data_IF_626631816619
#
_entry.id   IF_626631816619
#
_cell.length_a   1.000
_cell.length_b   1.000
_cell.length_c   1.000
_cell.angle_alpha   90.00
_cell.angle_beta   90.00
_cell.angle_gamma   90.00
#
_symmetry.space_group_name_H-M   'P 1'
#
loop_
_entity.id
_entity.type
_entity.pdbx_description
1 polymer ?
#
# COMPACT_ATOMS: atom_id res chain seq x y z
N UNK A 1 -107.12 -1.23 -67.15
CA UNK A 1 -108.09 -0.42 -65.70
C UNK A 1 -107.03 0.49 -65.24
N UNK A 2 -106.28 1.13 -65.99
CA UNK A 2 -104.92 1.50 -65.22
C UNK A 2 -104.38 2.84 -64.53
N UNK A 3 -105.30 4.07 -64.43
CA UNK A 3 -105.75 5.12 -64.23
C UNK A 3 -105.49 5.10 -62.41
N UNK A 4 -106.23 4.17 -61.70
CA UNK A 4 -106.53 3.80 -60.68
C UNK A 4 -105.16 3.74 -59.37
N UNK A 5 -103.85 2.76 -59.81
CA UNK A 5 -103.24 2.16 -59.42
C UNK A 5 -102.05 3.50 -59.32
N UNK A 6 -101.92 4.43 -60.38
CA UNK A 6 -101.40 5.22 -60.81
C UNK A 6 -101.00 6.42 -59.25
N UNK A 7 -102.68 6.39 -59.06
CA UNK A 7 -103.02 7.59 -57.95
C UNK A 7 -102.35 6.79 -56.72
N UNK A 8 -102.28 5.52 -56.31
CA UNK A 8 -102.02 5.20 -55.18
C UNK A 8 -100.83 4.79 -54.91
N UNK A 9 -99.81 4.55 -55.91
CA UNK A 9 -98.10 4.92 -55.61
C UNK A 9 -97.95 6.16 -55.92
N UNK A 10 -98.61 7.18 -56.16
CA UNK A 10 -98.20 8.34 -55.88
C UNK A 10 -98.15 9.14 -54.54
N UNK A 11 -99.55 8.43 -53.83
CA UNK A 11 -100.00 8.95 -52.64
C UNK A 11 -98.85 8.03 -51.80
N UNK A 12 -98.70 6.89 -52.16
CA UNK A 12 -97.93 6.11 -51.10
C UNK A 12 -95.92 6.64 -51.16
N UNK A 13 -95.84 7.40 -52.50
CA UNK A 13 -94.35 7.76 -52.56
C UNK A 13 -94.63 9.21 -51.75
N UNK A 14 -95.60 9.97 -51.78
CA UNK A 14 -95.59 11.34 -50.58
C UNK A 14 -95.94 10.99 -49.26
N UNK A 15 -96.25 9.79 -49.03
CA UNK A 15 -96.22 9.38 -47.54
C UNK A 15 -94.96 8.79 -46.88
N UNK A 16 -94.09 7.99 -47.54
CA UNK A 16 -92.87 8.02 -47.66
C UNK A 16 -91.77 9.02 -47.70
N UNK A 17 -92.04 10.10 -48.69
CA UNK A 17 -91.44 11.27 -48.80
C UNK A 17 -91.51 12.16 -47.56
N UNK A 18 -92.72 12.21 -47.09
CA UNK A 18 -93.00 12.65 -46.02
C UNK A 18 -92.48 12.86 -44.35
N UNK A 19 -92.50 11.16 -44.31
CA UNK A 19 -91.63 10.43 -43.32
C UNK A 19 -90.46 10.44 -43.00
N UNK A 20 -89.84 10.82 -44.55
CA UNK A 20 -88.39 10.77 -44.27
C UNK A 20 -87.89 12.61 -44.38
N UNK A 21 -88.56 13.00 -44.12
CA UNK A 21 -88.51 14.38 -44.34
C UNK A 21 -88.72 14.35 -42.60
N UNK A 22 -89.49 14.04 -41.50
CA UNK A 22 -89.89 13.93 -40.08
C UNK A 22 -88.79 13.34 -39.28
N UNK A 23 -88.15 12.30 -40.27
CA UNK A 23 -87.00 11.46 -39.83
C UNK A 23 -86.02 12.50 -39.88
N UNK A 24 -85.29 12.64 -40.68
CA UNK A 24 -84.49 14.06 -40.92
C UNK A 24 -84.41 14.72 -39.92
N UNK A 25 -85.64 15.36 -40.23
CA UNK A 25 -85.76 16.82 -39.08
C UNK A 25 -85.54 16.80 -37.52
N UNK A 26 -85.65 14.86 -37.29
CA UNK A 26 -85.89 14.56 -35.46
C UNK A 26 -84.35 14.58 -35.71
N UNK A 27 -83.27 13.73 -36.82
CA UNK A 27 -81.59 13.83 -36.93
C UNK A 27 -81.58 14.70 -36.40
N UNK A 28 -81.35 15.95 -37.21
CA UNK A 28 -80.98 17.09 -37.20
C UNK A 28 -81.08 17.52 -35.95
N UNK A 29 -82.25 17.47 -35.03
CA UNK A 29 -82.75 18.23 -33.49
C UNK A 29 -82.27 17.62 -32.65
N UNK A 30 -81.65 15.96 -33.02
CA UNK A 30 -81.03 15.53 -31.91
C UNK A 30 -79.60 15.61 -32.42
N UNK A 31 -78.83 15.50 -33.28
CA UNK A 31 -77.55 16.06 -33.88
C UNK A 31 -77.05 17.77 -33.55
N UNK A 32 -78.14 18.45 -33.38
CA UNK A 32 -78.14 19.95 -32.79
C UNK A 32 -77.85 19.43 -30.97
N UNK A 33 -78.93 19.03 -30.51
CA UNK A 33 -78.98 18.55 -29.40
C UNK A 33 -77.35 18.03 -28.66
N UNK A 34 -76.76 17.21 -29.39
CA UNK A 34 -75.72 16.86 -28.82
C UNK A 34 -74.13 17.80 -29.04
N UNK A 35 -74.28 18.30 -30.39
CA UNK A 35 -73.61 20.21 -30.29
C UNK A 35 -73.29 21.24 -29.26
N UNK A 36 -74.65 21.06 -28.80
CA UNK A 36 -74.59 22.11 -27.61
C UNK A 36 -74.13 21.46 -26.50
N UNK A 37 -74.24 20.05 -26.08
CA UNK A 37 -73.47 19.31 -25.25
C UNK A 37 -71.68 19.30 -25.42
N UNK A 38 -71.73 19.01 -26.78
CA UNK A 38 -70.16 19.53 -26.80
C UNK A 38 -69.49 20.69 -26.30
N UNK A 39 -70.15 21.59 -27.08
CA UNK A 39 -69.68 23.43 -26.69
C UNK A 39 -69.87 23.42 -25.02
N UNK A 40 -70.67 23.00 -24.59
CA UNK A 40 -70.98 23.44 -23.06
C UNK A 40 -69.33 22.96 -22.40
N UNK A 41 -69.10 21.53 -22.76
CA UNK A 41 -67.83 20.59 -22.20
C UNK A 41 -66.66 21.71 -22.86
N UNK A 42 -66.71 21.60 -23.91
CA UNK A 42 -65.38 22.76 -24.27
C UNK A 42 -65.65 24.16 -24.03
N UNK A 43 -66.12 24.55 -23.13
CA UNK A 43 -66.70 26.10 -22.55
C UNK A 43 -66.07 25.58 -21.10
N UNK A 44 -66.19 25.00 -20.15
CA UNK A 44 -65.57 24.15 -19.27
C UNK A 44 -64.12 24.07 -19.15
N UNK A 45 -63.91 23.32 -20.35
CA UNK A 45 -62.26 22.91 -20.68
C UNK A 45 -61.34 23.97 -20.32
N UNK A 46 -62.32 25.39 -21.30
CA UNK A 46 -61.31 26.63 -21.92
C UNK A 46 -61.22 27.15 -20.45
N UNK A 47 -62.49 27.20 -19.49
CA UNK A 47 -62.91 27.79 -18.41
C UNK A 47 -61.46 27.31 -17.05
N UNK A 48 -61.48 25.96 -16.90
CA UNK A 48 -60.06 25.13 -16.14
C UNK A 48 -58.65 26.00 -17.05
N UNK A 49 -58.58 25.84 -18.06
CA UNK A 49 -57.33 26.02 -18.62
C UNK A 49 -57.21 27.63 -18.50
N UNK A 50 -57.79 28.79 -18.63
CA UNK A 50 -57.83 29.62 -18.26
C UNK A 50 -58.13 30.44 -16.69
N UNK A 51 -57.77 28.94 -16.16
CA UNK A 51 -57.44 29.45 -14.26
C UNK A 51 -55.69 28.73 -13.73
N UNK A 52 -55.69 27.43 -14.87
CA UNK A 52 -54.23 27.43 -14.54
C UNK A 52 -53.52 28.34 -15.25
N UNK A 53 -53.67 28.85 -16.14
CA UNK A 53 -52.89 30.05 -17.38
C UNK A 53 -52.57 31.25 -16.27
N UNK A 54 -54.01 32.02 -15.61
CA UNK A 54 -53.14 32.62 -15.11
C UNK A 54 -52.71 32.37 -13.69
N UNK A 55 -52.82 31.18 -12.87
CA UNK A 55 -51.83 31.20 -12.06
C UNK A 55 -50.40 31.04 -12.69
N UNK A 56 -49.83 30.39 -13.70
CA UNK A 56 -48.76 30.97 -14.37
C UNK A 56 -48.06 32.04 -14.93
N UNK A 57 -48.83 32.79 -15.67
CA UNK A 57 -49.12 34.46 -15.97
C UNK A 57 -48.46 35.35 -15.05
N UNK A 58 -49.38 35.10 -13.77
CA UNK A 58 -49.03 36.21 -12.88
C UNK A 58 -47.40 36.05 -12.24
N UNK A 59 -46.37 35.55 -13.10
CA UNK A 59 -45.30 35.63 -13.06
C UNK A 59 -44.41 36.67 -13.69
N UNK A 60 -45.20 37.66 -14.67
CA UNK A 60 -44.64 38.22 -15.83
C UNK A 60 -45.16 38.90 -16.01
N UNK A 61 -45.55 39.88 -15.28
CA UNK A 61 -45.96 41.43 -15.33
C UNK A 61 -46.08 42.81 -14.39
N UNK A 62 -45.53 43.61 -14.26
CA UNK A 62 -44.49 44.66 -13.17
C UNK A 62 -45.65 45.44 -12.82
N UNK A 63 -47.18 45.49 -13.24
CA UNK A 63 -47.83 46.52 -12.86
C UNK A 63 -49.01 46.45 -11.77
N UNK A 64 -49.62 45.27 -11.29
CA UNK A 64 -50.66 44.93 -9.93
C UNK A 64 -49.99 43.66 -8.81
N UNK A 65 -50.36 45.27 -7.74
CA UNK A 65 -50.20 44.61 -6.54
C UNK A 65 -50.01 42.95 -6.11
N UNK A 66 -49.07 42.14 -6.52
CA UNK A 66 -49.55 41.10 -6.22
C UNK A 66 -49.75 40.03 -4.43
N UNK A 67 -50.51 39.57 -4.22
CA UNK A 67 -50.31 38.69 -3.55
C UNK A 67 -49.98 37.39 -3.37
N UNK A 68 -48.49 37.19 -3.25
CA UNK A 68 -47.16 36.34 -3.87
C UNK A 68 -47.61 35.21 -2.91
N UNK A 69 -48.16 34.36 -3.56
CA UNK A 69 -48.31 33.26 -3.02
C UNK A 69 -47.12 32.04 -4.07
N UNK A 70 -45.85 32.18 -3.90
CA UNK A 70 -44.63 31.81 -3.92
C UNK A 70 -43.72 31.75 -2.65
N UNK A 71 -42.16 30.59 -3.22
CA UNK A 71 -41.49 31.14 -1.94
C UNK A 71 -40.42 32.14 -1.39
N UNK A 72 -40.99 32.87 -0.23
CA UNK A 72 -40.17 34.28 -0.20
C UNK A 72 -39.00 34.31 -0.87
N UNK A 73 -39.05 35.85 -1.05
CA UNK A 73 -37.77 36.05 -1.86
C UNK A 73 -36.58 36.04 -0.64
N UNK A 74 -36.66 35.82 0.38
CA UNK A 74 -35.75 35.81 1.06
C UNK A 74 -35.23 34.57 1.56
N UNK A 75 -35.77 33.78 1.30
CA UNK A 75 -35.81 32.10 0.90
C UNK A 75 -34.62 31.82 0.03
N UNK A 76 -35.53 32.63 -1.05
CA UNK A 76 -34.43 32.03 -2.62
C UNK A 76 -33.30 33.04 -2.30
N UNK A 77 -32.89 33.99 -2.15
CA UNK A 77 -31.67 35.12 -1.67
C UNK A 77 -30.70 34.15 -0.89
N UNK A 78 -31.16 33.41 -0.05
CA UNK A 78 -30.77 32.80 1.13
C UNK A 78 -29.95 31.49 0.72
N UNK A 79 -31.32 30.62 0.02
CA UNK A 79 -30.57 29.60 -0.81
C UNK A 79 -29.57 30.26 -2.05
N UNK A 80 -29.60 30.80 -2.68
CA UNK A 80 -28.20 31.59 -3.73
C UNK A 80 -27.01 31.90 -2.66
N UNK A 81 -26.91 32.77 -1.58
CA UNK A 81 -26.17 32.48 -0.91
C UNK A 81 -25.33 31.60 -0.33
N UNK A 82 -26.17 30.44 0.05
CA UNK A 82 -25.54 28.61 0.27
C UNK A 82 -24.90 28.41 -0.90
N UNK A 83 -25.80 28.12 -2.07
CA UNK A 83 -25.08 27.68 -3.45
C UNK A 83 -23.64 28.24 -3.62
N UNK A 84 -23.77 29.70 -3.59
CA UNK A 84 -22.56 30.31 -4.06
C UNK A 84 -21.22 30.11 -2.97
N UNK A 85 -21.68 29.44 -1.61
CA UNK A 85 -20.79 29.57 -0.71
C UNK A 85 -20.58 27.57 -0.85
N UNK A 86 -21.57 26.67 -0.96
CA UNK A 86 -21.08 25.33 -1.39
C UNK A 86 -19.97 24.95 -2.78
N UNK A 87 -20.23 26.27 -3.76
CA UNK A 87 -20.08 26.02 -4.80
C UNK A 87 -18.10 26.05 -4.59
N UNK A 88 -17.72 27.61 -3.79
CA UNK A 88 -16.61 27.91 -3.22
C UNK A 88 -15.66 26.60 -2.36
N UNK A 89 -16.88 26.29 -1.64
CA UNK A 89 -15.97 25.05 -0.91
C UNK A 89 -15.73 24.18 -1.48
N UNK A 90 -16.17 23.61 -2.68
CA UNK A 90 -16.19 22.44 -3.63
C UNK A 90 -14.75 22.79 -4.66
N UNK A 91 -15.12 24.46 -5.08
CA UNK A 91 -13.96 24.75 -5.56
C UNK A 91 -12.01 24.13 -4.65
N UNK A 92 -12.19 24.83 -3.36
CA UNK A 92 -11.36 24.77 -2.58
C UNK A 92 -11.13 23.71 -2.13
N UNK A 93 -11.99 22.60 -1.87
CA UNK A 93 -11.34 21.28 -1.98
C UNK A 93 -10.96 20.55 -3.20
N UNK A 94 -11.24 20.56 -4.27
CA UNK A 94 -10.56 20.40 -5.34
C UNK A 94 -9.22 20.86 -6.06
N UNK A 95 -9.53 21.87 -5.38
CA UNK A 95 -7.66 22.28 -5.79
C UNK A 95 -7.35 22.08 -4.60
N UNK A 96 -7.71 21.99 -3.74
CA UNK A 96 -6.82 20.89 -2.54
C UNK A 96 -6.35 19.53 -2.81
N UNK A 97 -7.24 19.07 -2.96
CA UNK A 97 -7.04 17.55 -4.00
C UNK A 97 -6.14 17.80 -5.22
N UNK A 98 -5.96 18.85 -6.32
CA UNK A 98 -5.13 18.98 -6.97
C UNK A 98 -3.93 19.18 -6.58
N UNK A 99 -3.78 19.82 -5.68
CA UNK A 99 -2.30 19.89 -4.82
C UNK A 99 -1.78 18.37 -4.38
N UNK A 100 -2.41 18.06 -3.68
CA UNK A 100 -2.69 16.86 -2.79
C UNK A 100 -1.76 15.68 -3.98
N UNK A 101 -2.28 15.59 -4.93
CA UNK A 101 -2.17 14.72 -6.13
C UNK A 101 -0.98 15.08 -6.94
N UNK A 102 -0.81 16.04 -7.21
CA UNK A 102 0.84 16.70 -7.56
C UNK A 102 1.73 16.13 -6.37
N UNK A 103 1.45 16.25 -5.46
CA UNK A 103 2.46 16.26 -3.65
C UNK A 103 2.81 14.74 -4.19
N UNK A 104 2.03 13.77 -4.17
CA UNK A 104 1.74 11.94 -4.16
C UNK A 104 2.67 12.03 -5.32
N UNK A 105 2.38 12.55 -6.98
CA UNK A 105 3.06 12.48 -7.84
C UNK A 105 4.35 12.33 -7.79
N UNK A 106 4.97 13.63 -7.71
CA UNK A 106 6.29 13.48 -6.93
C UNK A 106 7.27 13.09 -5.61
N UNK A 107 6.41 12.63 -5.04
CA UNK A 107 6.80 11.61 -3.57
C UNK A 107 6.56 10.06 -4.89
N UNK A 108 6.01 9.45 -5.46
CA UNK A 108 6.12 8.69 -6.26
C UNK A 108 7.06 8.45 -6.63
N UNK A 109 7.81 9.69 -7.82
CA UNK A 109 8.70 9.84 -8.58
C UNK A 109 10.12 9.51 -7.97
N UNK A 110 10.15 10.24 -6.47
CA UNK A 110 11.10 10.42 -5.85
C UNK A 110 11.82 8.54 -5.14
N UNK A 111 10.51 8.30 -4.72
CA UNK A 111 10.58 6.90 -4.18
C UNK A 111 10.73 6.00 -5.30
N UNK A 112 10.36 6.02 -6.77
CA UNK A 112 11.04 5.17 -7.93
C UNK A 112 12.31 4.86 -8.14
N UNK A 113 12.69 6.24 -7.85
CA UNK A 113 14.25 6.77 -8.21
C UNK A 113 15.10 6.10 -6.81
N UNK A 114 14.58 6.08 -5.61
CA UNK A 114 15.20 5.37 -4.60
C UNK A 114 14.97 3.59 -4.63
N UNK A 115 13.66 2.86 -4.96
CA UNK A 115 13.52 1.97 -5.47
C UNK A 115 14.99 1.50 -6.74
N UNK A 116 15.11 2.31 -7.75
CA UNK A 116 16.09 2.13 -8.63
C UNK A 116 17.69 1.88 -7.66
N UNK A 117 18.05 3.50 -6.98
CA UNK A 117 19.33 3.09 -6.16
C UNK A 117 19.60 1.62 -5.21
N UNK A 118 18.16 1.51 -4.84
CA UNK A 118 18.20 0.35 -3.65
C UNK A 118 18.62 -1.03 -4.64
N UNK A 119 17.88 -1.70 -5.99
CA UNK A 119 18.08 -1.92 -6.76
C UNK A 119 19.40 -2.34 -7.64
N UNK A 120 20.02 -0.68 -8.04
CA UNK A 120 21.46 -1.06 -8.12
C UNK A 120 22.33 -1.60 -6.95
N UNK A 121 22.57 -0.96 -5.85
CA UNK A 121 23.45 -1.43 -5.02
C UNK A 121 22.62 -2.90 -4.44
N UNK A 122 21.44 -3.38 -4.92
CA UNK A 122 21.28 -5.62 -4.83
C UNK A 122 22.08 -5.46 -5.80
N UNK A 123 22.02 -5.22 -6.80
CA UNK A 123 22.50 -6.31 -8.10
C UNK A 123 24.11 -5.98 -8.43
N UNK A 124 24.92 -5.25 -7.42
CA UNK A 124 26.24 -5.64 -7.46
C UNK A 124 27.00 -6.21 -7.32
N UNK A 125 27.60 -7.02 -7.74
CA UNK A 125 28.27 -8.11 -7.14
C UNK A 125 29.21 -7.92 -5.24
N UNK A 126 28.85 -8.93 -4.60
CA UNK A 126 29.42 -8.84 -3.55
C UNK A 126 31.05 -8.38 -3.06
N UNK A 127 31.78 -8.97 -4.18
CA UNK A 127 33.30 -8.88 -4.47
C UNK A 127 33.53 -7.15 -4.92
N UNK A 128 32.59 -6.64 -5.10
CA UNK A 128 32.73 -4.52 -5.49
C UNK A 128 32.26 -4.57 -4.53
N UNK A 129 30.96 -4.85 -3.54
CA UNK A 129 30.91 -4.17 -2.25
C UNK A 129 31.68 -4.05 -0.99
N UNK A 130 32.21 -5.61 -1.06
CA UNK A 130 34.03 -5.57 -0.29
C UNK A 130 35.17 -5.04 -0.72
N UNK A 131 35.46 -4.72 -1.76
CA UNK A 131 35.96 -3.14 -1.95
C UNK A 131 35.73 -1.99 -2.10
N UNK A 132 34.60 -1.84 -1.94
CA UNK A 132 33.99 -0.70 -1.34
C UNK A 132 34.48 -0.45 0.31
N UNK A 133 34.04 -1.38 0.84
CA UNK A 133 34.21 -1.28 2.42
C UNK A 133 35.57 -1.59 2.49
N UNK A 134 36.30 -2.28 2.57
CA UNK A 134 37.95 -2.27 1.99
C UNK A 134 38.22 -0.59 2.03
N UNK A 135 37.95 0.20 0.74
CA UNK A 135 38.30 1.54 0.63
C UNK A 135 38.14 2.63 1.62
N UNK A 136 36.34 2.51 2.03
CA UNK A 136 36.17 3.41 3.33
C UNK A 136 36.77 2.81 4.49
N UNK A 137 37.28 1.64 4.87
CA UNK A 137 37.87 1.41 6.14
C UNK A 137 39.47 1.85 6.10
N UNK A 138 39.90 2.04 4.51
CA UNK A 138 41.33 2.61 4.88
C UNK A 138 41.00 4.53 5.15
N UNK A 139 40.09 4.57 4.31
CA UNK A 139 40.01 5.69 4.38
C UNK A 139 39.67 6.59 5.73
N UNK A 140 38.55 5.49 6.48
CA UNK A 140 38.38 6.49 7.76
C UNK A 140 39.42 5.93 8.96
N UNK A 141 39.94 4.90 8.97
CA UNK A 141 41.77 5.01 9.55
C UNK A 141 42.49 5.94 9.17
N UNK A 142 42.83 6.78 7.82
CA UNK A 142 43.82 7.43 7.61
C UNK A 142 42.65 9.10 8.28
N UNK A 143 41.55 9.16 7.89
CA UNK A 143 41.10 10.38 8.94
C UNK A 143 41.41 10.13 10.56
N UNK A 144 40.88 8.95 11.10
CA UNK A 144 41.30 8.80 12.62
C UNK A 144 43.04 9.15 12.95
N UNK A 145 43.99 8.63 11.98
CA UNK A 145 45.18 9.04 12.31
C UNK A 145 45.78 10.82 11.41
N UNK A 146 44.56 11.10 10.97
CA UNK A 146 45.15 12.60 10.75
C UNK A 146 43.95 13.34 11.69
N UNK A 147 43.74 12.97 12.52
CA UNK A 147 42.85 13.48 13.57
C UNK A 147 43.15 12.92 15.08
N UNK A 148 43.91 11.99 15.12
CA UNK A 148 44.86 11.70 16.10
C UNK A 148 46.36 12.64 16.21
N UNK A 149 46.42 12.94 14.95
CA UNK A 149 48.04 13.93 15.22
C UNK A 149 47.77 15.33 15.15
N UNK A 150 46.52 16.00 14.92
CA UNK A 150 46.10 17.03 14.62
C UNK A 150 45.29 17.20 16.28
N UNK A 151 44.92 16.35 17.38
CA UNK A 151 44.88 16.85 18.34
C UNK A 151 45.91 16.62 19.60
N UNK A 152 46.68 15.93 19.31
CA UNK A 152 48.39 15.95 19.95
C UNK A 152 48.76 16.98 19.47
N UNK A 153 48.88 17.62 17.80
CA UNK A 153 48.87 19.09 18.52
C UNK A 153 48.94 20.21 18.50
N UNK A 154 47.39 20.05 18.84
CA UNK A 154 46.72 21.11 19.46
C UNK A 154 46.98 20.87 21.00
N UNK A 155 46.99 20.30 21.53
CA UNK A 155 47.53 20.19 23.44
C UNK A 155 48.64 20.98 22.88
N UNK A 156 50.03 20.47 22.07
CA UNK A 156 51.58 20.74 22.61
C UNK A 156 51.17 22.18 22.38
N UNK A 157 50.27 22.50 20.99
CA UNK A 157 50.42 24.52 21.05
C UNK A 157 49.70 24.92 22.34
N UNK A 158 48.77 23.89 22.54
CA UNK A 158 47.91 24.63 24.02
C UNK A 158 48.93 25.15 25.14
N UNK A 159 49.65 23.89 25.70
CA UNK A 159 50.73 23.47 26.65
C UNK A 159 51.51 24.70 26.10
N UNK A 160 51.92 24.76 25.04
CA UNK A 160 53.36 26.54 24.63
C UNK A 160 52.50 27.46 24.95
N UNK A 161 51.13 28.06 24.95
CA UNK A 161 50.96 28.81 24.82
C UNK A 161 50.22 28.92 26.32
N UNK A 162 50.46 28.16 27.21
CA UNK A 162 50.12 28.35 28.11
C UNK A 162 51.52 28.78 29.73
N UNK A 163 52.43 28.22 29.00
CA UNK A 163 54.14 27.97 29.47
C UNK A 163 54.41 29.47 28.77
N UNK A 164 53.96 30.04 27.75
CA UNK A 164 54.20 31.26 27.27
C UNK A 164 53.30 32.09 28.37
N UNK A 165 52.31 32.41 28.43
CA UNK A 165 51.40 33.14 29.10
C UNK A 165 52.11 33.19 30.74
N UNK A 166 52.47 31.98 31.04
CA UNK A 166 53.23 31.57 32.33
C UNK A 166 54.60 32.67 32.65
N UNK A 167 55.50 32.30 31.43
CA UNK A 167 56.52 33.00 31.39
C UNK A 167 56.46 34.67 30.99
N UNK A 168 55.23 35.26 30.92
CA UNK A 168 54.67 36.63 30.42
C UNK A 168 54.04 37.32 31.56
N UNK A 169 53.61 36.39 32.38
CA UNK A 169 53.06 36.86 34.19
C UNK A 169 54.27 37.01 34.82
N UNK A 170 55.52 36.69 34.59
CA UNK A 170 56.48 36.40 35.26
C UNK A 170 57.41 37.42 34.86
N UNK A 171 57.58 37.74 33.61
CA UNK A 171 58.01 38.74 33.00
C UNK A 171 57.35 40.48 33.62
N UNK A 172 55.79 40.08 33.53
CA UNK A 172 54.98 41.31 33.39
C UNK A 172 55.53 41.96 35.61
N UNK A 173 55.21 40.74 36.18
CA UNK A 173 55.74 40.75 37.75
C UNK A 173 56.71 41.74 38.19
N UNK A 174 58.32 41.13 37.09
CA UNK A 174 59.53 41.95 37.24
C UNK A 174 59.21 43.33 36.67
N UNK A 175 58.64 43.58 35.48
CA UNK A 175 58.49 44.70 35.07
C UNK A 175 57.26 45.70 36.04
N UNK A 176 56.48 45.21 36.89
CA UNK A 176 55.75 45.60 37.74
C UNK A 176 56.37 45.87 39.21
N UNK A 177 58.00 45.27 39.14
CA UNK A 177 58.62 45.54 40.04
C UNK A 177 59.90 46.70 39.73
N UNK A 178 60.25 46.66 38.55
CA UNK A 178 60.77 47.58 37.88
C UNK A 178 60.14 48.89 37.57
N UNK A 179 58.90 49.02 37.43
CA UNK A 179 58.08 50.03 37.30
C UNK A 179 57.66 50.86 39.14
N UNK A 180 57.41 50.40 39.62
CA UNK A 180 57.64 50.10 41.08
C UNK A 180 58.61 50.73 41.79
N UNK A 181 59.44 50.74 40.73
CA UNK A 181 60.89 51.84 41.04
C UNK A 181 61.12 52.66 39.99
N UNK A 182 60.78 52.93 38.94
CA UNK A 182 60.82 53.41 37.96
C UNK A 182 60.17 54.86 38.13
N UNK A 183 58.80 54.76 38.81
CA UNK A 183 58.06 55.84 39.37
C UNK A 183 58.48 56.64 40.40
N UNK A 184 59.60 56.05 41.13
CA UNK A 184 60.06 57.04 42.01
C UNK A 184 61.17 57.97 41.11
N UNK A 185 61.63 57.66 40.01
CA UNK A 185 62.43 58.54 39.10
C UNK A 185 62.05 59.46 38.06
N UNK A 186 60.98 58.00 37.16
CA UNK A 186 60.85 59.08 35.79
C UNK A 186 59.79 60.47 35.70
N UNK A 187 60.73 61.76 36.05
CA UNK A 187 59.04 62.72 36.10
C UNK A 187 59.77 63.68 34.25
N UNK A 188 59.70 63.07 33.02
CA UNK A 188 59.46 64.13 32.14
C UNK A 188 59.36 63.98 30.33
N UNK A 189 58.85 64.21 29.46
CA UNK A 189 58.50 64.47 27.93
C UNK A 189 58.63 63.35 26.47
N UNK A 190 58.16 64.37 25.17
CA UNK A 190 57.81 63.58 23.98
C UNK A 190 56.76 64.46 22.53
N UNK A 191 56.89 64.14 21.46
CA UNK A 191 55.56 64.19 20.41
C UNK A 191 54.97 65.14 19.08
N UNK A 192 54.74 65.08 18.40
CA UNK A 192 53.57 65.54 16.90
C UNK A 192 54.15 66.02 15.50
N UNK A 193 53.05 65.86 14.27
CA UNK A 193 52.44 66.16 12.78
C UNK A 193 51.05 65.93 11.81
N UNK A 194 51.22 66.45 10.41
CA UNK A 194 49.96 66.82 9.78
C UNK A 194 49.72 67.33 7.85
N UNK A 195 49.22 66.82 7.05
CA UNK A 195 49.24 67.40 5.45
C UNK A 195 47.96 67.52 4.42
N UNK A 196 47.34 67.98 2.89
CA UNK A 196 47.03 67.68 1.60
C UNK A 196 45.92 68.69 0.87
N UNK A 197 45.47 68.52 -0.87
CA UNK A 197 44.27 68.74 -1.70
C UNK A 197 44.40 69.05 -3.01
N UNK A 198 43.33 69.21 -4.43
CA UNK A 198 43.44 69.46 -6.00
C UNK A 198 42.10 70.37 -6.72
N UNK A 199 41.72 70.01 -8.46
CA UNK A 199 41.31 70.94 -9.04
C UNK A 199 39.97 70.79 -10.79
N UNK A 200 39.70 71.68 -11.52
CA UNK A 200 38.69 71.55 -12.76
C UNK A 200 38.96 72.28 -14.29
N UNK A 201 37.88 72.38 -15.24
CA UNK A 201 37.85 72.72 -16.45
C UNK A 201 36.37 73.70 -17.52
N UNK A 202 35.94 73.51 -18.54
CA UNK A 202 35.03 74.41 -19.73
C UNK A 202 34.50 74.14 -21.65
N UNK A 203 33.33 74.65 -21.97
CA UNK A 203 32.93 74.29 -23.53
C UNK A 203 32.12 75.61 -24.87
N UNK A 204 31.85 75.19 -25.66
CA UNK A 204 30.87 76.08 -26.82
C UNK A 204 31.24 75.63 -28.93
N UNK A 205 29.62 75.27 -29.18
CA UNK A 205 29.73 74.37 -30.51
C UNK A 205 28.42 74.39 -31.33
N UNK A 206 27.20 74.88 -31.53
CA UNK A 206 26.24 74.44 -31.53
C UNK A 206 25.22 74.32 -33.11
N UNK A 207 25.03 76.07 -33.40
CA UNK A 207 24.22 76.15 -34.58
C UNK A 207 24.16 75.07 -35.89
N UNK A 208 25.56 74.56 -36.33
CA UNK A 208 25.44 73.93 -37.48
C UNK A 208 25.13 72.55 -37.46
N UNK A 209 24.81 72.36 -36.29
CA UNK A 209 24.41 70.92 -35.80
C UNK A 209 23.04 70.53 -36.44
N UNK A 210 22.17 71.65 -36.39
CA UNK A 210 20.41 71.33 -36.25
C UNK A 210 20.22 71.39 -38.22
N UNK A 211 20.82 72.19 -38.91
CA UNK A 211 20.57 72.01 -39.86
C UNK A 211 21.09 70.57 -40.46
N UNK A 212 21.85 69.56 -40.03
CA UNK A 212 22.75 68.33 -40.18
C UNK A 212 21.42 67.13 -39.43
N UNK A 213 20.92 67.93 -38.62
CA UNK A 213 19.97 66.85 -37.67
C UNK A 213 18.68 66.77 -38.52
N UNK A 214 18.25 67.77 -39.46
CA UNK A 214 16.77 67.31 -39.93
C UNK A 214 17.32 66.42 -41.34
N UNK A 215 18.10 67.10 -41.96
CA UNK A 215 18.70 65.56 -43.47
C UNK A 215 18.80 64.64 -42.75
N UNK A 216 19.34 64.34 -41.30
CA UNK A 216 18.89 63.16 -40.59
C UNK A 216 17.94 62.66 -40.31
N UNK A 217 16.82 63.36 -39.58
CA UNK A 217 15.47 63.13 -39.12
C UNK A 217 14.82 62.95 -40.61
N UNK A 218 14.84 63.33 -41.87
CA UNK A 218 14.02 63.43 -42.57
C UNK A 218 14.84 61.62 -43.20
N UNK A 219 16.01 61.26 -42.84
CA UNK A 219 16.31 60.13 -44.00
C UNK A 219 16.20 59.15 -43.11
N UNK A 220 16.19 58.97 -41.92
CA UNK A 220 15.16 57.96 -40.99
C UNK A 220 13.91 58.07 -40.94
N UNK A 221 13.34 58.98 -41.19
CA UNK A 221 11.73 58.55 -41.33
C UNK A 221 11.31 58.15 -42.51
N UNK A 222 12.26 57.90 -43.75
CA UNK A 222 12.39 57.14 -45.21
C UNK A 222 12.97 55.95 -44.36
N UNK A 223 13.41 55.55 -43.86
CA UNK A 223 14.10 54.08 -42.92
C UNK A 223 12.76 53.47 -42.14
N UNK A 224 12.63 54.37 -41.03
CA UNK A 224 11.45 53.83 -40.37
C UNK A 224 9.87 53.58 -41.44
N UNK A 225 9.62 54.26 -42.28
CA UNK A 225 8.90 53.79 -43.51
C UNK A 225 9.18 52.77 -43.93
N UNK A 226 10.41 52.68 -44.57
CA UNK A 226 10.53 51.34 -45.04
C UNK A 226 10.17 49.71 -44.19
N UNK A 227 11.27 50.35 -42.93
CA UNK A 227 11.01 49.32 -41.62
C UNK A 227 9.31 48.74 -41.24
N UNK A 228 8.26 49.98 -41.54
CA UNK A 228 6.68 49.48 -40.73
C UNK A 228 6.31 49.27 -42.12
N UNK A 229 6.61 49.28 -43.67
CA UNK A 229 5.87 48.40 -44.51
C UNK A 229 7.12 47.12 -44.45
N UNK A 230 7.83 46.55 -44.46
CA UNK A 230 8.19 45.11 -43.98
C UNK A 230 7.77 44.61 -42.81
N UNK A 231 7.73 45.21 -41.89
CA UNK A 231 6.79 44.36 -40.51
C UNK A 231 5.41 44.66 -41.43
N UNK A 232 4.64 44.70 -41.72
CA UNK A 232 2.87 45.17 -42.68
C UNK A 232 3.22 43.56 -43.11
N UNK A 233 4.49 43.73 -44.02
CA UNK A 233 4.67 42.36 -45.24
C UNK A 233 4.73 41.35 -44.48
N UNK A 234 5.46 41.25 -43.15
CA UNK A 234 5.83 40.11 -42.23
C UNK A 234 4.47 39.92 -41.06
N UNK A 235 3.94 40.63 -40.74
CA UNK A 235 2.34 40.73 -40.62
C UNK A 235 1.31 39.80 -40.66
N UNK A 236 1.29 40.66 -42.54
CA UNK A 236 0.69 39.96 -43.43
C UNK A 236 0.75 38.27 -43.95
N UNK A 237 2.30 37.78 -43.59
CA UNK A 237 2.70 36.72 -44.15
C UNK A 237 2.14 35.32 -42.46
N UNK A 238 2.34 36.17 -41.28
CA UNK A 238 2.20 35.53 -40.14
C UNK A 238 0.41 35.22 -39.84
N UNK A 239 -0.43 35.98 -40.16
CA UNK A 239 -1.89 36.04 -40.05
C UNK A 239 -2.32 35.38 -41.23
N UNK A 240 -1.74 34.72 -42.44
CA UNK A 240 -1.91 33.90 -43.25
C UNK A 240 -1.67 31.95 -42.71
N UNK A 241 -0.33 32.44 -41.97
CA UNK A 241 0.16 31.66 -41.24
C UNK A 241 -0.78 30.78 -40.33
N UNK A 242 -1.15 31.48 -39.47
CA UNK A 242 -2.15 31.34 -38.06
C UNK A 242 -3.43 31.28 -38.61
N UNK A 243 -4.01 31.75 -40.05
CA UNK A 243 -5.38 31.32 -39.96
C UNK A 243 -5.21 29.74 -40.80
N UNK A 244 -4.11 29.82 -41.70
CA UNK A 244 -4.00 28.04 -42.00
C UNK A 244 -3.68 26.98 -41.15
N UNK A 245 -2.83 27.59 -39.75
CA UNK A 245 -3.13 26.97 -38.78
C UNK A 245 -4.18 26.65 -37.98
N UNK A 246 -5.10 27.45 -37.58
CA UNK A 246 -6.44 26.87 -37.23
C UNK A 246 -7.47 26.89 -38.40
N UNK A 247 -7.29 26.74 -39.59
CA UNK A 247 -7.84 25.80 -40.89
C UNK A 247 -7.38 24.55 -40.16
N UNK A 248 -5.93 23.80 -40.25
CA UNK A 248 -5.33 22.89 -40.18
C UNK A 248 -5.90 22.18 -38.41
N UNK A 249 -6.05 23.55 -37.65
CA UNK A 249 -6.67 22.26 -36.19
C UNK A 249 -8.59 22.71 -36.60
N UNK A 250 -8.90 23.37 -37.13
CA UNK A 250 -10.59 23.08 -37.20
C UNK A 250 -10.73 21.19 -37.65
N UNK A 251 -9.55 21.12 -38.83
CA UNK A 251 -9.61 20.19 -39.54
C UNK A 251 -9.67 19.00 -39.02
N UNK A 252 -8.58 19.05 -38.03
CA UNK A 252 -8.16 18.28 -36.44
C UNK A 252 -9.29 17.86 -35.52
N UNK A 253 -9.43 19.17 -35.42
CA UNK A 253 -11.20 18.79 -34.03
C UNK A 253 -11.80 18.39 -34.72
N UNK A 254 -12.40 18.46 -36.18
CA UNK A 254 -13.89 18.02 -36.96
C UNK A 254 -13.17 16.18 -37.32
N UNK A 255 -12.08 15.94 -37.93
CA UNK A 255 -11.53 14.51 -37.52
C UNK A 255 -11.90 13.89 -36.45
N UNK A 256 -11.34 14.72 -35.42
CA UNK A 256 -11.37 13.75 -34.10
C UNK A 256 -13.32 14.08 -33.22
N UNK A 257 -14.15 14.69 -33.80
CA UNK A 257 -14.97 14.67 -33.62
C UNK A 257 -16.03 13.87 -34.30
N UNK A 258 -15.43 13.58 -35.85
CA UNK A 258 -15.99 12.66 -36.59
C UNK A 258 -15.95 10.84 -36.17
N UNK A 259 -14.59 10.73 -35.59
CA UNK A 259 -14.28 9.64 -35.14
C UNK A 259 -14.59 9.58 -33.88
N UNK A 260 -15.61 9.96 -33.08
CA UNK A 260 -15.76 10.08 -31.85
C UNK A 260 -17.31 10.04 -31.91
N UNK A 261 -18.59 10.83 -32.62
CA UNK A 261 -19.46 11.03 -33.31
C UNK A 261 -20.19 11.68 -32.58
N UNK A 262 -20.96 12.79 -32.91
CA UNK A 262 -21.72 13.74 -32.16
C UNK A 262 -22.88 13.11 -31.69
N UNK A 263 -23.17 12.13 -30.82
CA UNK A 263 -24.13 11.86 -30.13
C UNK A 263 -24.83 11.69 -29.08
N UNK A 264 -25.56 12.89 -28.43
CA UNK A 264 -26.14 13.01 -27.09
C UNK A 264 -27.35 12.37 -26.87
N UNK A 265 -27.72 10.71 -26.86
CA UNK A 265 -28.58 10.04 -26.34
C UNK A 265 -28.37 9.02 -26.32
N UNK A 266 -28.76 8.24 -25.54
CA UNK A 266 -28.86 6.84 -25.15
C UNK A 266 -28.65 5.84 -26.42
N UNK A 267 -28.34 4.63 -26.52
CA UNK A 267 -27.66 3.20 -27.17
C UNK A 267 -27.16 3.40 -28.60
N UNK A 268 -26.61 2.38 -28.49
CA UNK A 268 -25.93 2.04 -30.03
C UNK A 268 -24.27 2.40 -30.35
N UNK A 269 -24.38 3.92 -29.70
CA UNK A 269 -22.47 4.03 -30.31
C UNK A 269 -21.46 3.64 -29.38
N UNK A 270 -21.95 1.84 -29.07
CA UNK A 270 -21.15 2.14 -28.12
C UNK A 270 -20.45 0.95 -27.41
N UNK A 271 -19.48 0.38 -28.77
CA UNK A 271 -18.90 -0.92 -28.75
C UNK A 271 -17.45 -0.24 -28.48
N UNK A 272 -17.13 -0.08 -29.02
CA UNK A 272 -15.15 0.34 -28.74
C UNK A 272 -14.97 0.95 -27.04
N UNK A 273 -15.33 1.94 -26.72
CA UNK A 273 -15.65 2.57 -25.52
C UNK A 273 -16.51 1.53 -24.72
N UNK A 274 -17.47 1.06 -24.89
CA UNK A 274 -17.89 -0.21 -24.20
C UNK A 274 -17.22 -1.46 -23.55
N UNK A 275 -16.66 -1.73 -24.87
CA UNK A 275 -15.51 -2.90 -24.62
C UNK A 275 -14.25 -2.39 -23.57
N UNK A 276 -13.91 -0.99 -23.60
CA UNK A 276 -12.70 -0.50 -22.69
C UNK A 276 -13.34 -0.51 -21.53
N UNK A 277 -14.86 0.14 -21.11
CA UNK A 277 -15.11 0.16 -19.93
C UNK A 277 -15.69 -1.33 -18.95
N UNK A 278 -16.12 -1.92 -20.00
CA UNK A 278 -16.10 -3.44 -19.60
C UNK A 278 -15.18 -4.24 -19.26
N UNK A 279 -13.75 -3.94 -19.73
CA UNK A 279 -12.81 -4.66 -19.34
C UNK A 279 -12.28 -3.49 -18.44
N UNK A 280 -11.49 -2.53 -18.10
CA UNK A 280 -11.71 -1.69 -16.78
C UNK A 280 -12.31 -2.63 -15.46
N UNK A 281 -14.16 -2.93 -16.10
CA UNK A 281 -14.74 -3.45 -14.99
C UNK A 281 -13.82 -4.78 -14.64
N UNK A 282 -13.57 -5.52 -15.45
CA UNK A 282 -13.04 -6.78 -15.02
C UNK A 282 -11.85 -7.31 -14.39
N UNK A 283 -10.90 -5.86 -14.94
CA UNK A 283 -9.41 -5.94 -14.10
C UNK A 283 -9.55 -5.51 -12.75
N UNK A 284 -10.45 -4.49 -12.45
CA UNK A 284 -10.75 -4.29 -10.98
C UNK A 284 -11.49 -5.20 -10.40
N UNK A 285 -12.55 -6.17 -10.71
CA UNK A 285 -12.80 -7.45 -10.34
C UNK A 285 -11.64 -8.30 -9.99
N UNK A 286 -10.89 -8.67 -11.69
CA UNK A 286 -9.79 -9.69 -10.39
C UNK A 286 -9.07 -8.66 -9.91
N UNK A 287 -8.36 -7.36 -9.97
CA UNK A 287 -7.07 -6.84 -8.82
C UNK A 287 -7.96 -7.13 -7.54
N UNK A 288 -9.70 -6.79 -7.32
CA UNK A 288 -10.29 -6.68 -5.76
C UNK A 288 -9.77 -8.23 -5.48
N UNK A 289 -10.16 -9.55 -6.57
CA UNK A 289 -9.85 -10.79 -5.91
C UNK A 289 -8.63 -11.34 -5.38
N UNK A 290 -7.78 -10.45 -6.42
CA UNK A 290 -5.94 -10.70 -5.84
C UNK A 290 -5.77 -10.14 -4.85
N UNK A 291 -5.99 -8.84 -3.97
CA UNK A 291 -5.90 -7.90 -2.96
C UNK A 291 -6.41 -9.40 -2.20
N UNK A 292 -7.62 -9.45 -2.15
CA UNK A 292 -8.33 -10.71 -1.58
C UNK A 292 -7.82 -11.75 -0.73
N UNK A 293 -7.06 -12.45 -1.93
CA UNK A 293 -6.61 -13.51 -2.02
C UNK A 293 -4.97 -12.87 -1.77
N UNK A 294 -4.49 -12.03 -2.11
CA UNK A 294 -2.96 -11.67 -1.02
C UNK A 294 -3.44 -11.62 0.41
N UNK A 295 -4.96 -11.14 0.99
CA UNK A 295 -4.94 -11.10 2.18
C UNK A 295 -5.69 -12.45 2.89
N UNK A 296 -5.95 -13.48 2.07
CA UNK A 296 -5.98 -14.59 2.78
C UNK A 296 -4.36 -14.93 2.99
N UNK A 297 -3.79 -15.12 1.95
CA UNK A 297 -2.40 -15.67 2.01
C UNK A 297 -1.37 -14.84 3.07
N UNK A 298 -2.00 -13.81 3.55
CA UNK A 298 -0.97 -13.22 4.85
C UNK A 298 -1.70 -13.75 6.00
N UNK A 299 -2.98 -14.10 5.75
CA UNK A 299 -3.40 -14.60 7.08
C UNK A 299 -2.70 -16.50 7.50
N UNK A 300 -2.56 -16.58 6.61
CA UNK A 300 -1.98 -18.27 6.58
C UNK A 300 -1.21 -18.33 7.17
N UNK A 301 -0.19 -17.63 6.30
CA UNK A 301 1.55 -17.29 6.36
C UNK A 301 1.70 -16.55 8.04
N UNK A 302 0.62 -15.58 8.36
CA UNK A 302 0.83 -15.50 9.68
C UNK A 302 0.31 -16.37 11.17
N UNK A 303 -0.30 -17.82 10.42
CA UNK A 303 -0.72 -18.78 11.34
C UNK A 303 0.72 -19.23 11.06
N UNK A 304 0.99 -19.81 10.31
CA UNK A 304 2.07 -20.55 10.26
C UNK A 304 2.98 -20.35 11.28
N UNK A 305 3.45 -18.70 11.15
CA UNK A 305 4.85 -18.22 11.83
C UNK A 305 4.80 -18.06 13.37
N UNK A 306 3.18 -17.99 13.97
CA UNK A 306 2.42 -18.71 14.96
C UNK A 306 2.67 -19.70 15.30
N UNK A 307 2.12 -20.66 15.11
CA UNK A 307 2.43 -22.36 15.12
C UNK A 307 3.73 -22.67 14.86
N UNK A 308 4.71 -21.84 14.42
CA UNK A 308 6.37 -22.41 14.22
C UNK A 308 6.95 -21.55 15.73
N UNK A 309 6.45 -20.04 16.11
CA UNK A 309 6.93 -19.93 17.46
C UNK A 309 6.57 -20.79 18.95
N UNK A 310 5.59 -20.84 18.68
CA UNK A 310 4.74 -22.08 19.74
C UNK A 310 5.64 -23.37 20.06
N UNK A 311 6.35 -23.38 18.82
CA UNK A 311 6.74 -25.35 18.66
C UNK A 311 8.35 -24.73 18.82
N UNK A 312 8.64 -23.51 18.41
CA UNK A 312 10.34 -23.16 19.00
C UNK A 312 9.86 -23.12 20.26
N UNK A 313 9.56 -22.41 20.84
CA UNK A 313 9.37 -21.76 22.48
C UNK A 313 8.95 -23.04 22.96
N UNK A 314 8.34 -24.46 22.82
CA UNK A 314 8.43 -25.68 23.19
C UNK A 314 9.54 -26.38 23.36
N UNK A 315 10.28 -26.69 21.81
CA UNK A 315 11.41 -27.40 21.78
C UNK A 315 13.03 -26.44 22.66
N UNK A 316 12.57 -25.16 22.96
CA UNK A 316 13.83 -24.37 23.89
C UNK A 316 13.19 -24.85 25.13
N UNK A 317 11.94 -24.92 25.93
CA UNK A 317 12.14 -25.66 27.17
C UNK A 317 12.60 -27.03 27.19
N UNK A 318 12.46 -27.49 26.37
CA UNK A 318 12.21 -29.16 26.21
C UNK A 318 14.32 -29.62 26.54
N UNK A 319 14.93 -28.35 25.57
CA UNK A 319 16.28 -28.33 25.94
C UNK A 319 16.77 -27.67 26.97
N UNK A 320 16.10 -26.56 27.83
CA UNK A 320 16.01 -26.31 29.09
C UNK A 320 16.44 -27.52 29.67
N UNK A 321 15.56 -28.17 29.71
CA UNK A 321 15.12 -29.16 30.33
C UNK A 321 15.73 -30.21 30.73
N UNK A 322 16.36 -30.73 29.65
CA UNK A 322 17.19 -31.70 29.42
C UNK A 322 19.01 -31.47 29.61
N UNK A 323 18.89 -30.05 29.47
CA UNK A 323 20.06 -28.95 29.96
C UNK A 323 20.43 -29.42 31.87
N UNK A 324 19.16 -29.81 32.28
CA UNK A 324 19.32 -29.59 33.68
C UNK A 324 19.42 -30.88 34.31
N UNK A 325 18.11 -31.71 33.66
CA UNK A 325 18.89 -33.35 33.57
C UNK A 325 20.13 -33.89 33.70
N UNK A 326 20.96 -33.41 32.57
CA UNK A 326 22.55 -34.05 32.50
C UNK A 326 22.87 -32.99 33.63
N UNK A 327 22.84 -31.98 34.06
CA UNK A 327 23.74 -31.56 34.59
C UNK A 327 23.60 -31.70 36.26
N UNK A 328 22.23 -33.02 36.44
CA UNK A 328 21.95 -33.06 37.85
C UNK A 328 22.28 -34.90 37.86
N UNK A 329 22.31 -35.58 36.77
CA UNK A 329 22.99 -36.55 36.78
C UNK A 329 24.48 -36.27 36.93
N UNK A 330 24.91 -35.57 36.34
CA UNK A 330 26.58 -35.58 36.01
C UNK A 330 26.70 -34.89 37.88
N UNK A 331 25.91 -34.33 38.70
CA UNK A 331 26.31 -34.20 39.55
C UNK A 331 26.27 -35.09 41.01
N UNK A 332 24.97 -35.95 40.43
CA UNK A 332 24.93 -37.05 41.39
C UNK A 332 25.77 -37.86 40.90
N UNK A 333 26.14 -38.23 39.84
CA UNK A 333 27.62 -38.91 39.37
C UNK A 333 28.45 -38.83 40.27
N UNK A 334 29.27 -37.54 40.21
CA UNK A 334 30.13 -36.99 41.01
C UNK A 334 30.02 -37.16 42.58
N UNK A 335 29.20 -37.17 42.78
CA UNK A 335 28.61 -37.45 44.01
C UNK A 335 28.54 -38.73 45.02
N UNK A 336 28.36 -39.70 43.69
CA UNK A 336 28.70 -41.27 43.80
C UNK A 336 30.31 -41.53 43.81
N UNK A 337 30.90 -40.81 43.27
CA UNK A 337 32.50 -41.04 42.68
C UNK A 337 33.32 -40.64 43.99
N UNK A 338 32.63 -39.69 44.47
CA UNK A 338 33.05 -39.14 45.95
C UNK A 338 32.96 -40.13 47.13
N UNK A 339 31.61 -40.84 47.25
CA UNK A 339 31.24 -41.74 47.97
C UNK A 339 32.32 -42.98 47.69
N UNK A 340 31.84 -43.45 46.70
CA UNK A 340 33.44 -44.96 45.94
C UNK A 340 34.42 -44.44 46.69
N UNK A 341 35.10 -43.06 46.36
CA UNK A 341 36.03 -42.65 47.38
C UNK A 341 36.68 -43.10 48.12
N UNK A 342 35.74 -42.52 49.30
CA UNK A 342 35.46 -42.28 50.61
C UNK A 342 35.59 -44.02 50.85
N UNK A 343 34.85 -44.81 50.37
CA UNK A 343 34.76 -46.12 51.07
C UNK A 343 35.58 -47.10 50.36
N UNK A 344 36.74 -46.85 49.05
CA UNK A 344 38.20 -47.24 49.02
C UNK A 344 38.74 -46.66 50.13
N UNK A 345 39.03 -45.80 50.49
CA UNK A 345 39.47 -45.56 51.86
C UNK A 345 39.42 -45.81 53.01
N UNK A 346 38.15 -46.75 53.04
CA UNK A 346 37.81 -47.02 54.25
C UNK A 346 38.17 -48.18 54.48
N UNK A 347 37.86 -49.28 53.12
CA UNK A 347 38.36 -50.15 53.12
C UNK A 347 40.20 -50.30 53.11
N UNK A 348 40.63 -49.41 52.43
CA UNK A 348 41.94 -49.26 52.56
C UNK A 348 42.82 -49.04 54.13
N UNK A 349 42.05 -48.55 54.90
CA UNK A 349 41.99 -48.12 56.51
C UNK A 349 41.75 -49.71 57.08
N UNK A 350 40.40 -50.02 56.94
CA UNK A 350 40.40 -51.67 57.50
C UNK A 350 41.31 -52.27 56.87
N UNK A 351 41.75 -52.86 55.86
CA UNK A 351 43.04 -53.40 55.69
C UNK A 351 44.34 -52.96 56.21
N UNK A 352 44.63 -51.70 56.60
CA UNK A 352 45.77 -51.63 57.29
C UNK A 352 45.63 -52.05 58.69
N UNK A 353 44.22 -51.82 59.35
CA UNK A 353 44.07 -52.06 60.73
C UNK A 353 44.10 -53.58 60.73
N UNK A 354 43.57 -54.55 60.22
CA UNK A 354 43.61 -55.93 60.12
C UNK A 354 44.99 -56.26 59.64
N UNK A 355 45.72 -55.98 59.27
CA UNK A 355 47.40 -56.28 58.57
C UNK A 355 47.81 -55.87 60.11
N UNK A 356 47.79 -55.16 60.82
CA UNK A 356 48.22 -54.66 62.36
C UNK A 356 48.15 -55.60 62.96
N UNK A 357 46.76 -56.03 62.86
CA UNK A 357 46.12 -57.06 64.18
C UNK A 357 46.57 -58.67 63.83
N UNK A 358 46.88 -58.97 62.66
CA UNK A 358 47.84 -59.94 62.16
C UNK A 358 48.95 -59.83 62.39
N UNK A 359 49.72 -58.85 62.36
CA UNK A 359 51.19 -58.52 62.96
C UNK A 359 51.07 -58.69 64.26
N UNK A 360 50.59 -57.88 64.93
CA UNK A 360 50.49 -58.02 66.44
C UNK A 360 50.13 -59.29 67.24
N UNK A 361 49.28 -60.25 66.27
CA UNK A 361 48.84 -61.40 66.77
C UNK A 361 49.99 -62.89 66.29
N UNK A 362 51.02 -62.49 65.77
CA UNK A 362 52.00 -63.04 65.67
C UNK A 362 52.95 -63.53 67.11
N UNK A 363 53.18 -62.37 67.86
CA UNK A 363 53.40 -62.13 69.00
C UNK A 363 52.70 -63.29 70.49
N UNK A 364 51.54 -63.58 69.99
CA UNK A 364 50.33 -64.14 70.93
C UNK A 364 49.81 -65.33 70.36
N UNK A 365 51.28 -66.55 70.43
CA UNK A 365 50.37 -67.65 70.04
C UNK A 365 49.36 -68.51 70.56
N UNK A 366 48.71 -69.75 69.75
CA UNK A 366 48.25 -71.14 69.96
C UNK A 366 46.63 -70.25 70.92
N UNK A 367 45.47 -70.18 70.06
CA UNK A 367 44.94 -71.74 70.23
C UNK A 367 43.63 -71.35 68.69
N UNK A 368 43.57 -72.57 68.17
CA UNK A 368 42.58 -72.45 67.03
C UNK A 368 41.99 -73.54 67.71
N UNK A 369 40.31 -73.20 66.70
CA UNK A 369 39.60 -74.42 66.99
C UNK A 369 38.66 -74.13 65.10
N UNK A 370 38.92 -75.01 64.67
CA UNK A 370 37.89 -75.55 63.44
C UNK A 370 36.62 -75.46 63.58
N UNK A 371 35.58 -74.55 63.03
CA UNK A 371 34.74 -75.44 62.67
C UNK A 371 33.56 -75.46 61.53
N UNK A 372 32.80 -76.18 61.24
CA UNK A 372 32.49 -76.91 59.52
C UNK A 372 31.66 -76.30 59.26
N UNK A 373 31.63 -76.30 57.64
CA UNK A 373 30.28 -76.02 57.03
C UNK A 373 29.76 -77.12 56.91
N UNK A 374 28.16 -76.90 56.77
CA UNK A 374 27.77 -78.64 55.90
C UNK A 374 25.99 -77.90 56.24
N UNK A 375 24.80 -78.01 55.01
CA UNK A 375 24.05 -78.55 55.00
C UNK A 375 23.29 -77.19 54.28
N UNK A 376 22.48 -76.90 53.60
CA UNK A 376 22.20 -77.44 52.63
C UNK A 376 20.27 -78.09 52.36
N UNK A 377 19.86 -78.07 51.53
CA UNK A 377 18.34 -78.43 50.61
C UNK A 377 18.14 -77.69 49.41
N UNK A 378 18.16 -78.83 48.05
CA UNK A 378 17.19 -79.21 47.60
C UNK A 378 15.73 -78.45 47.19
N UNK A 379 15.23 -78.06 45.78
CA UNK A 379 14.23 -79.02 45.82
C UNK A 379 14.56 -78.75 43.93
N UNK A 380 14.19 -79.81 43.13
CA UNK A 380 14.34 -80.10 41.62
C UNK A 380 13.38 -78.66 40.85
N UNK A 381 14.09 -79.28 39.63
CA UNK A 381 13.67 -78.44 38.10
C UNK A 381 12.35 -79.25 37.22
N UNK A 382 11.42 -78.76 37.00
CA UNK A 382 11.26 -78.82 35.36
C UNK A 382 9.40 -78.08 35.15
N UNK A 383 9.67 -77.23 34.13
CA UNK A 383 8.28 -77.04 33.44
C UNK A 383 6.94 -77.13 33.45
N UNK A 384 6.06 -76.16 33.57
CA UNK A 384 5.12 -75.63 32.44
C UNK A 384 5.23 -74.44 31.94
N UNK A 385 3.91 -74.28 31.18
CA UNK A 385 3.58 -73.00 30.09
C UNK A 385 2.27 -72.61 30.59
N UNK A 386 1.92 -71.39 30.84
CA UNK A 386 0.41 -70.82 31.20
C UNK A 386 -0.75 -71.27 31.73
N UNK A 387 -1.04 -70.88 32.94
CA UNK A 387 -2.23 -70.16 33.26
C UNK A 387 -2.39 -69.43 34.48
N UNK A 388 -2.78 -68.25 34.33
CA UNK A 388 -3.56 -67.55 35.77
C UNK A 388 -4.26 -66.34 35.80
N UNK A 389 -5.71 -66.06 35.77
CA UNK A 389 -6.15 -64.97 35.85
C UNK A 389 -6.89 -65.13 37.03
N UNK A 390 -7.24 -63.71 37.62
CA UNK A 390 -7.94 -62.81 37.42
C UNK A 390 -7.37 -61.95 38.46
N UNK A 391 -7.55 -60.22 38.56
CA UNK A 391 -8.21 -59.14 39.19
C UNK A 391 -6.92 -58.85 40.54
N UNK A 392 -6.47 -57.24 40.57
CA UNK A 392 -7.18 -55.98 39.72
C UNK A 392 -5.99 -55.46 39.58
N UNK A 393 -6.37 -54.56 38.39
CA UNK A 393 -6.10 -52.96 38.02
C UNK A 393 -5.23 -52.09 38.57
N UNK A 394 -4.76 -51.08 37.83
CA UNK A 394 -4.97 -50.77 36.49
C UNK A 394 -3.95 -50.35 35.38
N UNK A 395 -4.27 -50.09 34.44
CA UNK A 395 -3.25 -49.83 32.90
C UNK A 395 -3.93 -48.60 31.88
N UNK A 396 -3.79 -48.30 30.84
CA UNK A 396 -2.53 -49.49 29.97
C UNK A 396 -2.76 -48.48 28.76
N UNK A 397 -1.33 -49.18 27.51
CA UNK A 397 -0.49 -48.94 26.94
C UNK A 397 -1.02 -49.09 25.38
N UNK A 398 -0.57 -49.02 23.99
CA UNK A 398 -0.73 -48.67 22.54
C UNK A 398 -0.73 -50.95 22.47
N UNK A 399 -1.34 -51.11 21.51
CA UNK A 399 -0.98 -51.54 20.04
C UNK A 399 -2.30 -52.42 19.07
N UNK A 400 -1.95 -52.67 17.92
CA UNK A 400 -2.55 -53.53 16.80
C UNK A 400 -2.95 -54.61 16.74
N UNK A 401 -3.17 -55.36 15.63
CA UNK A 401 -3.79 -55.22 14.64
C UNK A 401 -4.77 -56.94 14.10
N UNK A 402 -6.24 -56.55 13.27
CA UNK A 402 -6.71 -57.93 12.77
C UNK A 402 -7.55 -58.98 12.81
N UNK A 403 -8.45 -59.59 12.50
CA UNK A 403 -9.06 -59.29 10.98
C UNK A 403 -10.40 -60.45 11.24
N UNK A 404 -11.60 -59.16 10.87
CA UNK A 404 -12.72 -59.90 9.68
C UNK A 404 -13.61 -61.01 10.22
N UNK A 405 -15.01 -61.18 9.95
CA UNK A 405 -16.07 -60.77 9.13
C UNK A 405 -17.41 -61.31 9.46
N UNK A 406 -19.03 -61.25 9.33
CA UNK A 406 -19.26 -59.91 8.98
C UNK A 406 -19.55 -58.77 10.26
N UNK A 407 -21.37 -58.81 9.87
CA UNK A 407 -22.42 -59.18 9.22
C UNK A 407 -23.04 -57.88 9.10
N UNK A 408 -24.56 -57.73 8.22
CA UNK A 408 -25.35 -56.72 7.96
C UNK A 408 -26.92 -57.37 8.58
N UNK A 409 -28.10 -56.62 8.29
CA UNK A 409 -28.18 -55.50 7.61
C UNK A 409 -29.18 -54.29 8.24
N UNK A 410 -30.41 -54.15 7.80
CA UNK A 410 -31.33 -52.63 7.97
C UNK A 410 -32.39 -52.57 8.86
N UNK A 411 -32.84 -50.98 8.80
CA UNK A 411 -32.55 -49.78 8.21
C UNK A 411 -31.54 -49.08 8.87
N UNK A 412 -31.12 -47.63 9.11
CA UNK A 412 -31.69 -46.75 8.08
C UNK A 412 -30.70 -45.17 8.60
N UNK A 413 -30.58 -44.45 7.66
CA UNK A 413 -31.22 -43.73 5.98
C UNK A 413 -31.07 -42.36 6.35
N UNK A 414 -30.56 -42.10 4.79
CA UNK A 414 -30.11 -40.83 4.05
C UNK A 414 -29.64 -39.55 5.29
N UNK A 415 -28.64 -38.68 4.88
CA UNK A 415 -27.60 -38.80 3.32
C UNK A 415 -26.50 -37.79 3.33
N UNK A 416 -25.78 -38.28 2.64
CA UNK A 416 -23.96 -37.76 1.94
C UNK A 416 -23.43 -36.40 3.36
N UNK A 417 -22.00 -35.81 2.42
CA UNK A 417 -21.38 -37.23 2.70
C UNK A 417 -19.68 -36.72 2.48
N UNK A 418 -19.17 -36.71 3.74
CA UNK A 418 -17.81 -36.27 4.32
C UNK A 418 -17.03 -37.20 5.45
N UNK A 419 -15.87 -37.70 4.14
CA UNK A 419 -15.14 -39.01 5.24
C UNK A 419 -13.97 -38.54 5.51
N UNK A 420 -13.86 -38.26 6.67
CA UNK A 420 -12.43 -38.24 6.85
C UNK A 420 -11.48 -39.84 6.69
N UNK A 421 -10.21 -39.26 7.14
CA UNK A 421 -9.47 -40.95 7.49
C UNK A 421 -7.90 -40.40 7.89
N UNK A 422 -7.70 -40.19 8.85
CA UNK A 422 -6.56 -39.96 9.64
C UNK A 422 -5.53 -41.28 9.63
N UNK A 423 -4.50 -41.15 9.12
CA UNK A 423 -3.01 -42.19 9.13
C UNK A 423 -1.55 -41.22 9.22
N UNK A 424 -1.06 -41.76 10.38
CA UNK A 424 0.40 -41.48 10.90
C UNK A 424 0.66 -42.61 11.29
N UNK A 425 1.81 -43.49 10.07
CA UNK A 425 3.01 -44.25 10.58
C UNK A 425 3.70 -44.55 9.29
N UNK A 426 4.80 -44.21 9.74
CA UNK A 426 6.14 -44.17 8.34
C UNK A 426 5.93 -45.37 7.90
N UNK A 427 7.07 -45.67 6.88
CA UNK A 427 7.59 -44.67 5.92
C UNK A 427 7.31 -44.42 3.96
N UNK A 428 7.98 -43.68 3.80
CA UNK A 428 8.96 -43.46 2.14
C UNK A 428 7.21 -43.53 0.87
N UNK A 429 7.38 -42.54 0.25
CA UNK A 429 6.87 -42.69 -1.15
C UNK A 429 6.78 -41.34 -1.43
N UNK A 430 8.23 -40.78 -2.01
CA UNK A 430 8.78 -39.91 -2.36
C UNK A 430 8.47 -39.84 -3.82
N UNK A 431 7.21 -39.75 -4.48
CA UNK A 431 6.86 -39.54 -5.89
C UNK A 431 6.30 -38.40 -6.22
N UNK A 432 6.82 -37.80 -7.33
CA UNK A 432 6.76 -36.26 -8.17
C UNK A 432 5.05 -37.07 -8.95
N UNK A 433 3.99 -36.21 -8.81
CA UNK A 433 2.72 -36.77 -10.14
C UNK A 433 2.72 -35.80 -11.02
N UNK A 434 2.53 -35.73 -12.23
CA UNK A 434 1.61 -34.90 -13.36
C UNK A 434 0.53 -34.36 -13.72
N UNK A 435 0.84 -33.38 -13.12
CA UNK A 435 -0.93 -32.82 -12.77
C UNK A 435 -1.98 -32.87 -14.05
N UNK A 436 -1.52 -33.10 -15.35
CA UNK A 436 -2.59 -33.79 -16.56
C UNK A 436 -2.73 -34.88 -16.47
N UNK A 437 -1.75 -35.65 -16.53
CA UNK A 437 -2.15 -37.29 -16.78
C UNK A 437 -1.72 -37.71 -15.28
N UNK A 438 -1.88 -37.82 -14.37
CA UNK A 438 -1.33 -38.08 -12.98
C UNK A 438 -0.57 -39.64 -13.07
N UNK A 439 -0.20 -39.58 -14.13
CA UNK A 439 1.68 -40.17 -14.06
C UNK A 439 2.59 -40.12 -12.66
N UNK A 440 3.35 -41.26 -12.80
CA UNK A 440 3.99 -41.35 -10.81
C UNK A 440 5.56 -41.38 -11.64
N UNK A 441 6.00 -40.50 -10.92
CA UNK A 441 7.90 -40.34 -11.19
C UNK A 441 8.64 -40.38 -9.63
N UNK A 442 9.68 -41.10 -9.36
CA UNK A 442 10.29 -40.85 -7.96
C UNK A 442 11.11 -39.07 -7.94
N UNK A 443 11.38 -39.13 -6.89
CA UNK A 443 12.12 -37.61 -6.56
C UNK A 443 13.52 -37.88 -7.09
N UNK A 444 14.39 -38.80 -7.60
CA UNK A 444 15.50 -39.69 -8.03
C UNK A 444 15.35 -38.70 -9.79
N UNK A 445 14.36 -38.97 -10.01
CA UNK A 445 14.20 -39.00 -11.64
C UNK A 445 13.10 -37.53 -12.22
N UNK A 446 13.81 -36.27 -11.11
CA UNK A 446 13.02 -35.20 -11.96
C UNK A 446 13.02 -34.92 -13.33
N UNK A 447 13.99 -35.28 -13.71
CA UNK A 447 14.04 -34.31 -15.10
C UNK A 447 13.53 -35.07 -15.75
N UNK A 448 13.24 -36.48 -15.86
CA UNK A 448 12.61 -36.98 -16.43
C UNK A 448 10.94 -36.81 -16.24
N UNK A 449 10.50 -36.74 -15.46
CA UNK A 449 9.23 -36.28 -15.02
C UNK A 449 9.07 -34.16 -15.31
N UNK A 450 9.91 -33.50 -15.51
CA UNK A 450 10.04 -32.51 -15.61
C UNK A 450 9.82 -32.09 -17.36
N UNK A 451 10.51 -33.18 -17.89
CA UNK A 451 10.33 -33.45 -19.65
C UNK A 451 9.03 -34.08 -20.28
N UNK A 452 8.53 -35.04 -19.45
CA UNK A 452 6.79 -35.41 -19.18
C UNK A 452 6.02 -34.60 -19.05
N UNK A 453 6.41 -33.73 -18.09
CA UNK A 453 5.42 -32.85 -18.08
C UNK A 453 5.31 -31.72 -19.31
N UNK A 454 6.15 -31.47 -19.38
CA UNK A 454 6.39 -30.58 -21.20
C UNK A 454 6.07 -31.20 -22.45
N UNK A 455 6.19 -32.42 -22.51
CA UNK A 455 5.40 -33.61 -23.77
C UNK A 455 3.84 -33.24 -23.00
N UNK A 456 3.47 -33.54 -21.99
CA UNK A 456 2.02 -33.63 -21.68
C UNK A 456 1.30 -32.36 -21.77
N UNK A 457 1.72 -31.45 -21.90
CA UNK A 457 1.36 -29.88 -21.84
C UNK A 457 1.59 -29.98 -23.37
N UNK A 458 1.82 -30.61 -23.97
CA UNK A 458 1.78 -30.12 -25.91
C UNK A 458 0.91 -31.12 -26.30
N UNK A 459 -0.31 -31.80 -25.60
CA UNK A 459 -1.04 -32.73 -26.10
C UNK A 459 -2.60 -32.19 -25.59
#
# INVERSE_FOLDING_TARGET
>A
MDSVGLNSDKMRSYSVLNTLYHETRQEIELLNKQIAVKDNIISDLKARLGRHERIYMTVGDPGGDPLVVGPSGSLVESLVKELCKLKQKKSDVEFKAARQAEEIQRLNLQLREKELELESVRCQPDHEKDQEIQRLRAALEERERTEATRTVLCTSLAEEAEQLRGQLGATVRVCQELLSRLEKDKKGAAEVEDPAQQPKTSESADVSAANAQIRQLEEENRQLKQRVAYVQGLNSQWQKYDSSREDYIRGLCQRLKESAGPGLTPLAGSVSTGLLSQEISRLNVLLDEKISECARLNREADGIRRQDKERIQTLEQQVLIYTDDFKSERADRERAQSQIEDLKEQVSQLKQQLCKQQGASRDNRELVPMCRVHIGHRITSRRSKDTSQPLLRSAAERKQQQQQPPPPPPPAASAANMSNSAWNDSPGLSELQCPQCLARFNDTDAAEYLNHCEECARL
#
